data_IF_223517812492
#
_entry.id   IF_223517812492
#
_cell.length_a   1.000
_cell.length_b   1.000
_cell.length_c   1.000
_cell.angle_alpha   90.00
_cell.angle_beta   90.00
_cell.angle_gamma   90.00
#
_symmetry.space_group_name_H-M   'P 1'
#
loop_
_entity.id
_entity.type
_entity.pdbx_description
1 polymer ?
#
# COMPACT_ATOMS: atom_id res chain seq x y z
N UNK A 1 -12.82 -9.29 31.30
CA UNK A 1 -11.61 -9.24 30.36
C UNK A 1 -10.73 -7.94 30.80
N UNK A 2 -8.97 -8.46 31.07
CA UNK A 2 -8.24 -7.46 31.53
C UNK A 2 -8.11 -6.36 31.04
N UNK A 3 -8.21 -4.99 31.33
CA UNK A 3 -7.83 -4.01 30.67
C UNK A 3 -6.70 -3.47 30.19
N UNK A 4 -5.83 -3.85 30.88
CA UNK A 4 -4.48 -3.97 31.20
C UNK A 4 -3.52 -4.59 30.12
N UNK A 5 -2.32 -4.00 29.27
CA UNK A 5 -1.74 -4.53 28.48
C UNK A 5 -0.46 -5.74 28.77
N UNK A 6 -0.79 -6.93 28.66
CA UNK A 6 0.65 -7.54 29.05
C UNK A 6 1.13 -8.19 28.04
N UNK A 7 2.67 -8.07 27.91
CA UNK A 7 3.29 -8.67 27.00
C UNK A 7 4.11 -10.06 26.52
N UNK A 8 3.17 -10.89 27.80
CA UNK A 8 3.37 -12.85 27.26
C UNK A 8 1.75 -12.93 26.41
N UNK A 9 1.03 -12.59 26.91
CA UNK A 9 -0.25 -12.52 25.96
C UNK A 9 -0.49 -11.70 24.46
N UNK A 10 0.27 -10.24 24.46
CA UNK A 10 0.66 -10.01 23.42
C UNK A 10 1.40 -11.18 22.18
N UNK A 11 2.10 -11.35 22.96
CA UNK A 11 3.16 -12.47 22.22
C UNK A 11 2.20 -13.92 21.54
N UNK A 12 1.42 -14.15 22.51
CA UNK A 12 0.68 -15.44 22.01
C UNK A 12 0.02 -14.95 21.19
N UNK A 13 -0.44 -13.51 21.35
CA UNK A 13 -1.94 -13.23 19.71
C UNK A 13 -1.05 -13.15 18.90
N UNK A 14 0.63 -12.69 18.64
CA UNK A 14 1.37 -12.61 17.38
C UNK A 14 1.63 -14.03 17.13
N UNK A 15 1.96 -15.00 17.88
CA UNK A 15 2.44 -16.50 17.17
C UNK A 15 0.89 -16.79 16.74
N UNK A 16 -0.39 -16.38 17.38
CA UNK A 16 -1.68 -17.14 16.89
C UNK A 16 -2.23 -16.31 15.35
N UNK A 17 -1.56 -14.96 14.97
CA UNK A 17 -1.19 -14.34 13.74
C UNK A 17 -0.79 -15.02 12.72
N UNK A 18 0.45 -15.29 13.19
CA UNK A 18 1.62 -15.72 12.46
C UNK A 18 0.48 -16.85 11.77
N UNK A 19 0.35 -18.22 12.59
CA UNK A 19 0.12 -19.03 11.98
C UNK A 19 -1.47 -19.11 10.89
N UNK A 20 -2.19 -17.39 11.61
CA UNK A 20 -3.15 -17.68 10.92
C UNK A 20 -3.12 -16.89 9.40
N UNK A 21 -1.70 -16.33 9.69
CA UNK A 21 -1.11 -15.45 8.03
C UNK A 21 -0.77 -16.72 7.01
N UNK A 22 0.27 -17.30 7.52
CA UNK A 22 0.88 -18.52 6.51
C UNK A 22 -0.28 -19.58 6.14
N UNK A 23 -1.69 -19.43 7.21
CA UNK A 23 -2.72 -20.36 6.42
C UNK A 23 -3.87 -19.43 5.46
N UNK A 24 -4.04 -18.15 6.12
CA UNK A 24 -4.51 -17.60 4.73
C UNK A 24 -4.30 -16.44 4.08
N UNK A 25 -3.17 -16.27 4.10
CA UNK A 25 -2.55 -14.99 3.31
C UNK A 25 -1.42 -16.06 2.39
N UNK A 26 -1.05 -16.88 2.78
CA UNK A 26 0.67 -17.47 2.51
C UNK A 26 0.17 -17.89 1.43
N UNK A 27 -0.94 -18.67 0.99
CA UNK A 27 -1.17 -19.38 -0.92
C UNK A 27 -1.31 -17.80 -1.90
N UNK A 28 -2.00 -16.66 -1.04
CA UNK A 28 -1.69 -14.85 -1.97
C UNK A 28 -0.57 -14.97 -2.33
N UNK A 29 0.39 -14.88 -0.83
CA UNK A 29 1.90 -14.28 -1.43
C UNK A 29 2.44 -15.16 -2.81
N UNK A 30 2.37 -16.95 -2.54
CA UNK A 30 2.66 -17.52 -3.72
C UNK A 30 2.22 -17.13 -5.00
N UNK A 31 0.82 -17.12 -4.94
CA UNK A 31 0.39 -16.45 -6.44
C UNK A 31 1.15 -15.21 -7.02
N UNK A 32 1.49 -13.88 -6.19
CA UNK A 32 1.98 -12.89 -6.24
C UNK A 32 3.58 -13.05 -6.90
N UNK A 33 3.66 -13.32 -6.18
CA UNK A 33 5.15 -14.17 -6.08
C UNK A 33 5.36 -14.68 -8.07
N UNK A 34 4.65 -15.68 -8.35
CA UNK A 34 4.38 -16.73 -9.37
C UNK A 34 4.33 -15.34 -10.86
N UNK A 35 3.62 -14.13 -10.14
CA UNK A 35 3.14 -13.30 -11.84
C UNK A 35 4.83 -12.96 -11.83
N UNK A 36 5.62 -12.17 -11.49
CA UNK A 36 7.30 -11.62 -12.16
C UNK A 36 7.80 -13.00 -13.00
N UNK A 37 7.51 -14.03 -12.24
CA UNK A 37 8.42 -15.45 -12.44
C UNK A 37 7.66 -15.59 -14.27
N UNK A 38 6.42 -15.63 -14.22
CA UNK A 38 5.49 -15.75 -15.17
C UNK A 38 5.95 -14.44 -16.41
N UNK A 39 5.85 -13.55 -16.16
CA UNK A 39 6.15 -12.63 -17.49
C UNK A 39 7.55 -12.39 -17.37
N UNK A 40 8.34 -13.25 -16.63
CA UNK A 40 9.89 -12.95 -16.99
C UNK A 40 10.06 -14.28 -17.97
N UNK A 41 9.50 -15.49 -17.70
CA UNK A 41 9.41 -16.73 -18.67
C UNK A 41 8.92 -16.20 -20.04
N UNK A 42 7.77 -15.81 -20.36
CA UNK A 42 7.13 -14.96 -21.53
C UNK A 42 8.67 -14.16 -22.31
N UNK A 43 8.90 -13.43 -21.62
CA UNK A 43 9.54 -12.44 -21.81
C UNK A 43 10.71 -13.11 -22.52
N UNK A 44 11.23 -13.92 -21.72
CA UNK A 44 12.89 -15.22 -21.83
C UNK A 44 12.28 -15.77 -23.16
N UNK A 45 11.46 -16.04 -24.20
CA UNK A 45 11.21 -17.03 -24.47
C UNK A 45 11.00 -16.20 -26.05
N UNK A 46 10.17 -15.04 -25.33
CA UNK A 46 9.25 -14.27 -26.73
C UNK A 46 9.81 -13.07 -27.10
N UNK A 47 11.16 -12.90 -26.32
CA UNK A 47 12.17 -11.71 -27.06
C UNK A 47 13.17 -11.88 -27.20
N UNK A 48 13.97 -11.69 -28.55
CA UNK A 48 15.41 -12.06 -28.31
C UNK A 48 16.39 -10.80 -28.26
N UNK A 49 15.58 -9.30 -27.86
CA UNK A 49 16.43 -8.34 -27.18
C UNK A 49 16.53 -8.71 -25.40
N UNK A 50 17.95 -8.45 -25.36
CA UNK A 50 18.42 -8.44 -24.02
C UNK A 50 18.18 -7.18 -23.47
N UNK A 51 17.88 -6.92 -21.96
CA UNK A 51 17.39 -5.98 -21.19
C UNK A 51 16.34 -5.02 -21.80
N UNK A 52 15.22 -6.21 -22.74
CA UNK A 52 13.94 -5.54 -22.82
C UNK A 52 13.26 -4.65 -22.00
N UNK A 53 13.32 -4.81 -20.48
CA UNK A 53 13.09 -4.82 -19.55
C UNK A 53 13.29 -3.63 -18.70
N UNK A 54 13.53 -2.39 -18.34
CA UNK A 54 14.44 -1.23 -17.65
C UNK A 54 13.86 -1.66 -16.31
N UNK A 55 14.75 -1.14 -15.17
CA UNK A 55 14.46 -1.40 -14.05
C UNK A 55 13.68 -0.68 -13.25
N UNK A 56 13.61 0.49 -13.74
CA UNK A 56 12.32 1.27 -13.03
C UNK A 56 10.87 0.82 -13.64
N UNK A 57 10.82 0.15 -14.86
CA UNK A 57 9.30 -0.41 -14.93
C UNK A 57 9.26 -1.58 -14.54
N UNK A 58 10.18 -2.23 -14.12
CA UNK A 58 10.15 -3.39 -12.98
C UNK A 58 9.99 -2.93 -11.84
N UNK A 59 10.25 -2.26 -10.95
CA UNK A 59 10.17 -1.44 -9.60
C UNK A 59 8.98 -1.09 -9.53
N UNK A 60 8.17 -0.70 -10.53
CA UNK A 60 6.52 -0.16 -10.60
C UNK A 60 6.07 -0.95 -10.89
N UNK A 61 6.28 -2.03 -11.79
CA UNK A 61 5.26 -3.39 -11.77
C UNK A 61 5.52 -4.02 -10.16
N UNK A 62 6.65 -4.00 -9.52
CA UNK A 62 6.54 -4.74 -8.08
C UNK A 62 5.70 -4.25 -7.26
N UNK A 63 6.25 -2.55 -7.41
CA UNK A 63 5.16 -1.64 -6.70
C UNK A 63 3.50 -1.62 -6.47
N UNK A 64 3.09 -2.12 -7.70
CA UNK A 64 1.58 -2.29 -8.07
C UNK A 64 1.28 -3.72 -7.57
N UNK A 65 2.09 -4.91 -7.22
CA UNK A 65 1.65 -6.18 -6.70
C UNK A 65 2.10 -5.79 -5.35
N UNK A 66 2.94 -5.01 -4.40
CA UNK A 66 2.87 -4.86 -3.63
C UNK A 66 1.54 -3.90 -2.65
N UNK A 67 0.86 -3.01 -3.41
CA UNK A 67 -0.06 -2.25 -3.20
C UNK A 67 -1.36 -3.39 -3.05
N UNK A 68 -1.47 -4.34 -3.66
CA UNK A 68 -2.05 -5.90 -4.27
C UNK A 68 -1.77 -6.60 -3.03
N UNK A 69 -1.42 -6.65 -2.29
CA UNK A 69 -0.74 -7.91 -1.45
C UNK A 69 -1.07 -6.81 0.19
N UNK A 70 -0.74 -5.85 0.27
CA UNK A 70 -1.25 -4.93 1.28
C UNK A 70 -2.66 -4.66 1.40
N UNK A 71 -3.52 -4.32 0.31
CA UNK A 71 -5.04 -3.87 0.19
C UNK A 71 -5.78 -5.78 0.61
N UNK A 72 -5.09 -6.79 0.58
CA UNK A 72 -5.60 -7.87 0.54
C UNK A 72 -5.59 -8.35 1.90
N UNK A 73 -4.11 -8.26 2.32
CA UNK A 73 -3.83 -9.11 3.71
C UNK A 73 -4.62 -8.68 4.73
N UNK A 74 -5.42 -7.23 4.97
CA UNK A 74 -6.74 -6.96 5.96
C UNK A 74 -7.69 -7.69 5.94
N UNK A 75 -7.86 -7.96 4.62
CA UNK A 75 -9.12 -8.38 4.18
C UNK A 75 -9.15 -10.36 4.37
N UNK A 76 -8.19 -11.04 4.08
CA UNK A 76 -7.54 -12.50 4.25
C UNK A 76 -7.06 -12.54 6.01
N UNK A 77 -6.57 -12.13 6.41
CA UNK A 77 -6.11 -12.57 7.94
C UNK A 77 -7.36 -11.97 8.54
N UNK A 78 -8.01 -11.13 8.60
CA UNK A 78 -9.06 -10.64 9.57
C UNK A 78 -10.62 -11.30 8.88
N UNK A 79 -10.61 -11.51 7.75
CA UNK A 79 -11.81 -12.13 7.42
C UNK A 79 -13.11 -12.39 8.11
N UNK A 80 -12.51 -13.08 9.11
CA UNK A 80 -14.08 -13.17 10.52
C UNK A 80 -13.80 -12.29 11.22
N UNK A 81 -13.02 -11.60 11.70
CA UNK A 81 -13.57 -10.22 12.89
C UNK A 81 -14.30 -9.45 12.66
N UNK A 82 -15.07 -9.51 12.18
CA UNK A 82 -16.52 -9.12 11.63
C UNK A 82 -17.92 -9.49 11.29
N UNK A 83 -17.60 -11.29 11.41
CA UNK A 83 -18.62 -11.87 11.08
C UNK A 83 -19.46 -12.26 12.36
N UNK A 84 -20.60 -12.33 12.46
CA UNK A 84 -21.50 -12.40 13.52
C UNK A 84 -21.06 -13.85 14.57
N UNK A 85 -20.31 -14.57 13.46
CA UNK A 85 -20.25 -16.21 13.81
C UNK A 85 -19.31 -16.70 14.00
N UNK A 86 -18.50 -16.20 13.11
CA UNK A 86 -16.61 -16.56 12.69
C UNK A 86 -16.34 -15.71 13.59
N UNK A 87 -16.76 -14.22 13.96
CA UNK A 87 -16.18 -13.31 14.75
C UNK A 87 -16.22 -13.87 16.76
N UNK A 88 -17.10 -14.60 17.22
CA UNK A 88 -17.32 -15.01 18.42
C UNK A 88 -15.19 -15.15 18.52
N UNK A 89 -14.52 -16.00 17.56
CA UNK A 89 -13.14 -16.88 17.62
C UNK A 89 -12.19 -15.80 17.92
N UNK A 90 -12.58 -14.36 17.34
CA UNK A 90 -11.48 -13.54 18.00
C UNK A 90 -12.25 -12.91 19.06
N UNK A 91 -13.55 -12.51 19.25
CA UNK A 91 -13.56 -12.32 20.70
C UNK A 91 -13.08 -12.84 22.14
N UNK A 92 -13.28 -14.08 21.74
CA UNK A 92 -12.68 -15.20 22.75
C UNK A 92 -11.47 -15.31 22.97
N UNK A 93 -10.64 -14.88 22.27
CA UNK A 93 -9.17 -14.74 22.29
C UNK A 93 -8.71 -13.67 23.30
N UNK A 94 -8.02 -14.82 24.37
CA UNK A 94 -7.71 -13.97 25.77
C UNK A 94 -6.31 -12.79 26.06
N UNK A 95 -7.14 -12.03 25.01
CA UNK A 95 -6.25 -10.22 25.18
C UNK A 95 -6.80 -9.15 25.01
N UNK A 96 -6.77 -8.24 25.62
CA UNK A 96 -6.97 -6.69 25.46
C UNK A 96 -6.80 -6.16 23.94
N UNK A 97 -8.25 -5.84 23.73
CA UNK A 97 -8.88 -4.61 22.52
C UNK A 97 -7.37 -4.37 21.89
N UNK A 98 -6.49 -3.58 22.88
CA UNK A 98 -5.14 -3.17 22.29
C UNK A 98 -4.08 -4.10 21.92
N UNK A 99 -3.91 -5.04 22.49
CA UNK A 99 -3.32 -6.28 21.58
C UNK A 99 -3.61 -7.01 20.46
N UNK A 100 -5.00 -7.01 20.14
CA UNK A 100 -5.30 -7.66 19.33
C UNK A 100 -5.50 -6.36 18.14
N UNK A 101 -5.86 -5.01 18.09
CA UNK A 101 -5.17 -3.74 17.45
C UNK A 101 -3.70 -3.63 16.60
N UNK A 102 -2.92 -3.93 17.90
CA UNK A 102 -1.53 -4.08 17.94
C UNK A 102 -0.89 -5.22 17.08
N UNK A 103 -1.37 -6.39 16.81
CA UNK A 103 -1.29 -7.69 16.37
C UNK A 103 -1.45 -7.23 14.65
N UNK A 104 -2.84 -6.78 14.78
CA UNK A 104 -3.36 -6.67 13.44
C UNK A 104 -2.33 -5.56 12.42
N UNK A 105 -2.22 -4.68 13.38
CA UNK A 105 -1.61 -3.28 12.74
C UNK A 105 0.22 -3.87 12.39
N UNK A 106 0.59 -4.47 13.17
CA UNK A 106 1.91 -5.30 13.16
C UNK A 106 2.09 -6.31 11.31
N UNK A 107 0.94 -7.18 11.85
CA UNK A 107 0.71 -7.95 10.43
C UNK A 107 0.86 -6.90 9.04
N UNK A 108 -0.27 -6.44 9.17
CA UNK A 108 -0.85 -5.88 7.91
C UNK A 108 -0.24 -4.49 7.57
N UNK A 109 0.90 -3.81 8.62
CA UNK A 109 1.30 -2.62 8.08
C UNK A 109 3.03 -2.73 8.26
N UNK A 110 3.37 -3.97 9.23
CA UNK A 110 4.95 -4.04 8.61
C UNK A 110 5.38 -5.57 8.18
N UNK A 111 4.62 -7.00 8.75
CA UNK A 111 4.43 -7.60 8.15
C UNK A 111 5.26 -8.06 6.71
N UNK A 112 3.73 -7.46 6.13
CA UNK A 112 2.83 -7.59 4.78
C UNK A 112 3.96 -7.37 3.69
N UNK A 113 4.26 -6.18 4.14
CA UNK A 113 5.03 -5.14 2.75
C UNK A 113 7.18 -5.56 3.19
N UNK A 114 7.32 -6.11 4.70
CA UNK A 114 8.66 -6.58 4.32
C UNK A 114 8.89 -7.77 3.57
N UNK A 115 7.73 -9.16 4.40
CA UNK A 115 7.70 -10.29 3.22
C UNK A 115 7.66 -10.29 1.97
N UNK A 116 6.66 -9.26 1.20
CA UNK A 116 6.45 -9.23 0.31
C UNK A 116 7.59 -8.45 -0.78
N UNK A 117 8.48 -7.45 0.07
CA UNK A 117 9.53 -6.49 -0.52
C UNK A 117 10.93 -7.31 -0.79
N UNK A 118 11.30 -8.63 0.16
CA UNK A 118 12.22 -8.99 0.56
C UNK A 118 11.68 -9.85 -0.70
N UNK A 119 11.08 -10.94 -0.28
CA UNK A 119 10.62 -11.81 -1.63
C UNK A 119 10.51 -11.40 -2.66
N UNK A 120 10.12 -10.44 -3.28
CA UNK A 120 10.02 -9.74 -4.39
C UNK A 120 11.42 -9.55 -4.98
N UNK A 121 12.10 -8.88 -4.25
CA UNK A 121 13.59 -8.73 -4.71
C UNK A 121 14.35 -9.34 -4.66
N UNK A 122 13.84 -10.62 -4.03
CA UNK A 122 14.68 -11.68 -3.71
C UNK A 122 14.60 -12.73 -5.52
N UNK A 123 13.53 -12.79 -5.92
CA UNK A 123 12.82 -13.47 -7.08
C UNK A 123 13.94 -12.67 -7.74
N UNK A 124 13.39 -11.38 -7.85
CA UNK A 124 14.22 -10.61 -9.09
C UNK A 124 15.49 -10.50 -9.20
N UNK A 125 16.50 -10.91 -7.82
CA UNK A 125 17.54 -10.83 -8.17
C UNK A 125 18.23 -12.44 -8.86
N UNK A 126 17.31 -13.67 -8.61
CA UNK A 126 17.69 -14.98 -8.66
C UNK A 126 16.93 -14.79 -10.39
N UNK A 127 16.19 -14.13 -10.88
CA UNK A 127 15.72 -14.01 -12.32
C UNK A 127 16.71 -13.33 -13.13
N UNK A 128 17.04 -12.37 -12.86
CA UNK A 128 18.54 -11.37 -13.46
C UNK A 128 20.10 -12.12 -13.24
N UNK A 129 19.92 -13.12 -12.53
CA UNK A 129 21.27 -13.92 -12.78
C UNK A 129 21.35 -15.19 -13.23
N UNK A 130 20.17 -15.74 -14.18
CA UNK A 130 20.28 -16.82 -15.41
C UNK A 130 20.64 -16.04 -16.64
N UNK A 131 21.78 -16.67 -17.06
CA UNK A 131 22.59 -16.66 -18.18
C UNK A 131 21.54 -16.68 -19.19
N UNK A 132 21.70 -15.83 -21.00
CA UNK A 132 21.38 -16.04 -21.52
C UNK A 132 21.04 -14.82 -22.64
N UNK A 133 19.63 -14.56 -22.85
CA UNK A 133 19.13 -13.64 -23.50
C UNK A 133 18.24 -13.32 -22.55
N UNK A 134 18.74 -12.74 -21.18
CA UNK A 134 17.91 -12.17 -20.16
C UNK A 134 17.47 -10.59 -20.36
N UNK A 135 15.62 -10.45 -20.19
CA UNK A 135 15.40 -9.49 -20.56
C UNK A 135 15.70 -8.89 -19.46
N UNK A 136 16.38 -9.04 -18.04
CA UNK A 136 16.47 -8.01 -16.96
C UNK A 136 17.80 -7.44 -17.09
N UNK A 137 18.12 -6.50 -17.64
CA UNK A 137 19.10 -5.18 -17.78
C UNK A 137 19.66 -5.08 -16.19
N UNK A 138 19.50 -5.70 -15.06
CA UNK A 138 20.54 -5.22 -13.89
C UNK A 138 19.54 -5.22 -13.00
N UNK A 139 19.82 -5.45 -11.37
CA UNK A 139 19.00 -5.62 -10.37
C UNK A 139 17.98 -4.56 -9.85
N UNK A 140 16.70 -4.57 -9.67
CA UNK A 140 16.02 -3.45 -8.98
C UNK A 140 16.38 -3.13 -8.03
N UNK A 141 16.85 -3.66 -7.00
CA UNK A 141 17.17 -3.13 -5.68
C UNK A 141 17.58 -1.87 -5.45
N UNK A 142 18.81 -1.64 -6.70
CA UNK A 142 19.29 -1.08 -7.12
C UNK A 142 18.37 0.63 -6.83
N UNK A 143 17.16 0.83 -7.23
CA UNK A 143 16.70 1.52 -7.32
C UNK A 143 15.92 1.98 -6.33
N UNK A 144 15.43 1.21 -5.65
CA UNK A 144 14.61 1.03 -4.68
C UNK A 144 15.18 2.37 -3.55
N UNK A 145 16.46 2.43 -3.29
CA UNK A 145 17.18 3.48 -2.17
C UNK A 145 16.70 4.96 -3.01
N UNK A 146 16.80 5.13 -4.32
CA UNK A 146 16.90 6.22 -5.15
C UNK A 146 15.35 7.29 -4.99
N UNK A 147 14.10 6.45 -3.85
CA UNK A 147 12.51 6.46 -4.27
C UNK A 147 12.52 7.93 -2.84
N UNK A 148 13.33 8.26 -2.42
CA UNK A 148 13.37 9.58 -1.81
C UNK A 148 12.85 10.92 -2.57
N UNK A 149 13.35 10.77 -3.35
CA UNK A 149 13.00 11.88 -4.60
C UNK A 149 12.14 12.16 -5.23
N UNK A 150 10.73 12.70 -5.25
CA UNK A 150 9.99 12.62 -6.75
C UNK A 150 10.34 14.00 -7.44
N UNK A 151 10.66 13.61 -8.85
CA UNK A 151 11.17 14.03 -9.92
C UNK A 151 9.60 14.69 -10.78
N UNK A 152 9.73 16.43 -10.56
CA UNK A 152 8.28 16.99 -11.12
C UNK A 152 8.81 17.49 -11.87
N UNK A 153 8.38 17.86 -13.37
CA UNK A 153 8.99 18.27 -13.89
C UNK A 153 7.77 19.85 -14.24
N UNK A 154 7.84 20.99 -14.48
CA UNK A 154 7.57 22.25 -14.61
C UNK A 154 7.90 22.72 -15.73
N UNK A 155 7.28 22.94 -16.74
CA UNK A 155 7.88 23.63 -17.85
C UNK A 155 9.19 23.24 -19.10
N UNK A 156 10.30 23.53 -18.30
CA UNK A 156 11.31 23.47 -18.99
C UNK A 156 12.43 22.80 -17.88
N UNK A 157 11.80 23.03 -16.90
CA UNK A 157 12.70 22.81 -15.34
C UNK A 157 12.50 21.38 -14.89
N UNK A 158 13.52 20.69 -14.20
CA UNK A 158 13.19 19.37 -13.25
C UNK A 158 13.43 19.73 -12.12
N UNK A 159 12.40 19.79 -11.50
CA UNK A 159 12.39 20.23 -10.01
C UNK A 159 12.57 18.30 -9.29
N UNK A 160 13.36 19.00 -7.71
CA UNK A 160 13.81 17.55 -7.04
C UNK A 160 12.94 17.81 -6.15
N UNK A 161 11.92 17.53 -5.66
CA UNK A 161 11.29 17.28 -4.14
C UNK A 161 11.58 16.42 -3.14
N UNK A 162 12.50 16.85 -2.16
CA UNK A 162 13.02 15.62 -0.92
C UNK A 162 11.96 15.37 -0.34
N UNK A 163 10.86 14.41 -0.49
CA UNK A 163 9.93 13.90 0.14
C UNK A 163 10.44 12.22 0.80
N UNK A 164 11.17 12.46 2.11
CA UNK A 164 11.53 11.23 2.48
C UNK A 164 10.37 10.32 3.23
N UNK A 165 10.85 8.75 2.78
CA UNK A 165 9.44 8.05 2.39
C UNK A 165 7.79 7.98 2.22
N UNK A 166 8.20 8.64 0.80
CA UNK A 166 6.58 9.32 0.32
C UNK A 166 5.88 8.45 -0.13
N UNK A 167 6.47 7.21 -0.99
CA UNK A 167 6.16 5.91 -0.89
C UNK A 167 5.43 4.98 0.12
N UNK A 168 6.27 4.65 1.19
CA UNK A 168 5.72 4.23 2.38
C UNK A 168 4.68 4.73 2.65
N UNK A 169 4.88 5.95 2.95
CA UNK A 169 3.08 6.38 3.79
C UNK A 169 2.38 6.50 2.94
N UNK A 170 2.49 6.75 1.86
CA UNK A 170 1.11 6.12 0.77
C UNK A 170 0.44 4.62 0.82
N UNK A 171 1.62 4.18 0.74
CA UNK A 171 1.52 2.20 0.92
C UNK A 171 0.44 2.34 2.38
N UNK A 172 1.67 3.18 3.49
CA UNK A 172 0.67 2.86 5.06
C UNK A 172 -0.94 3.42 4.85
N UNK A 173 -1.07 4.42 4.00
CA UNK A 173 -2.60 5.31 4.26
C UNK A 173 -3.59 4.47 3.46
N UNK A 174 -3.09 3.52 2.55
CA UNK A 174 -3.98 2.62 1.78
C UNK A 174 -4.22 1.55 2.69
N UNK A 175 -3.13 0.55 3.09
CA UNK A 175 -3.64 -0.67 4.17
C UNK A 175 -4.56 0.24 5.49
N UNK A 176 -4.03 1.41 5.90
CA UNK A 176 -5.10 1.64 6.88
C UNK A 176 -6.70 1.57 6.59
N UNK A 177 -6.63 2.34 5.47
CA UNK A 177 -7.58 2.26 5.00
C UNK A 177 -8.62 0.98 4.58
N UNK A 178 -8.15 0.57 4.24
CA UNK A 178 -8.61 -1.35 3.97
C UNK A 178 -8.59 -2.19 5.52
N UNK A 179 -7.73 -1.98 6.17
CA UNK A 179 -7.69 -2.52 7.62
C UNK A 179 -9.09 -2.00 8.79
N UNK A 180 -9.45 -0.38 8.37
CA UNK A 180 -10.69 0.51 9.01
C UNK A 180 -12.00 -0.33 8.25
N UNK A 181 -12.03 -0.24 6.79
CA UNK A 181 -12.91 -0.49 6.17
C UNK A 181 -13.54 -2.17 6.41
N UNK A 182 -12.41 -2.73 6.22
CA UNK A 182 -12.26 -4.46 6.78
C UNK A 182 -13.49 -4.86 8.13
N UNK A 183 -13.41 -4.21 8.76
CA UNK A 183 -14.29 -4.24 10.08
C UNK A 183 -15.47 -3.21 10.26
N UNK A 184 -15.60 -2.66 8.96
CA UNK A 184 -17.04 -2.23 9.40
C UNK A 184 -17.63 -3.06 7.97
N UNK A 185 -17.66 -3.65 6.63
CA UNK A 185 -17.85 -4.65 5.72
C UNK A 185 -18.14 -5.79 6.07
N UNK A 186 -19.58 -6.39 6.38
CA UNK A 186 -19.26 -8.11 6.54
C UNK A 186 -19.11 -8.67 5.02
N UNK A 187 -19.35 -8.45 3.94
CA UNK A 187 -19.58 -9.00 3.09
C UNK A 187 -18.88 -7.86 1.45
N UNK A 188 -17.98 -9.00 0.63
CA UNK A 188 -17.54 -8.36 -0.47
C UNK A 188 -16.73 -7.03 0.40
N UNK A 189 -15.76 -6.93 0.99
CA UNK A 189 -15.03 -5.85 1.89
C UNK A 189 -14.50 -5.01 0.74
N UNK A 190 -13.44 -5.88 0.20
CA UNK A 190 -12.03 -5.45 -0.46
C UNK A 190 -12.85 -4.27 -2.08
N UNK A 191 -14.16 -5.54 -2.43
CA UNK A 191 -15.03 -4.75 -3.61
C UNK A 191 -15.91 -3.34 -3.05
N UNK A 192 -16.55 -3.66 -1.70
CA UNK A 192 -16.94 -2.06 -1.51
C UNK A 192 -15.92 -1.14 -1.40
N UNK A 193 -14.91 -1.60 -0.55
CA UNK A 193 -13.94 -0.41 -0.22
C UNK A 193 -13.26 0.33 -1.73
N UNK A 194 -12.75 -0.53 -2.80
CA UNK A 194 -12.64 -0.04 -3.85
C UNK A 194 -13.65 1.12 -4.60
N UNK A 195 -15.04 0.38 -4.69
CA UNK A 195 -16.01 1.04 -5.05
C UNK A 195 -16.24 2.28 -4.19
N UNK A 196 -16.16 2.98 -2.95
CA UNK A 196 -16.32 3.82 -2.38
C UNK A 196 -15.10 4.92 -2.29
N UNK A 197 -13.75 4.24 -3.07
CA UNK A 197 -12.52 5.17 -2.74
C UNK A 197 -12.82 6.17 -4.58
N UNK A 198 -13.20 5.13 -5.39
CA UNK A 198 -13.56 5.16 -6.93
C UNK A 198 -14.59 6.51 -6.55
N UNK A 199 -15.49 6.42 -6.29
CA UNK A 199 -16.60 7.39 -5.97
C UNK A 199 -15.93 8.51 -5.57
N UNK A 200 -15.14 8.36 -4.92
CA UNK A 200 -14.37 9.46 -3.80
C UNK A 200 -13.54 10.49 -4.54
N UNK A 201 -12.94 9.12 -5.41
CA UNK A 201 -11.83 9.88 -6.45
C UNK A 201 -12.21 10.61 -7.38
N UNK A 202 -13.53 10.51 -8.05
CA UNK A 202 -14.85 10.58 -9.08
C UNK A 202 -14.85 12.04 -8.86
N UNK A 203 -15.50 12.31 -7.75
CA UNK A 203 -15.75 13.13 -7.04
C UNK A 203 -14.56 14.48 -6.87
N UNK A 204 -13.48 14.15 -6.30
CA UNK A 204 -12.08 14.90 -6.45
C UNK A 204 -11.68 15.40 -7.29
N UNK A 205 -11.54 14.39 -9.05
CA UNK A 205 -11.71 14.80 -10.13
C UNK A 205 -12.59 16.04 -10.97
N UNK A 206 -13.70 15.99 -10.55
CA UNK A 206 -14.77 16.80 -10.71
C UNK A 206 -14.71 18.28 -10.47
N UNK A 207 -14.25 18.03 -9.00
CA UNK A 207 -13.99 19.03 -8.24
C UNK A 207 -12.46 19.88 -8.88
N UNK A 208 -11.53 19.46 -9.47
CA UNK A 208 -10.58 19.65 -9.50
C UNK A 208 -10.35 20.36 -11.19
N UNK A 209 -11.09 19.69 -11.90
CA UNK A 209 -11.40 20.18 -13.07
C UNK A 209 -12.31 21.32 -13.12
N UNK A 210 -13.05 21.39 -12.09
CA UNK A 210 -14.04 22.82 -12.07
C UNK A 210 -13.22 24.00 -11.40
N UNK A 211 -11.96 24.17 -10.53
CA UNK A 211 -10.80 24.22 -10.08
C UNK A 211 -9.89 25.07 -11.18
N UNK A 212 -9.79 23.94 -12.19
CA UNK A 212 -8.75 24.65 -13.19
C UNK A 212 -9.42 25.11 -14.34
N UNK A 213 -10.36 24.95 -14.79
CA UNK A 213 -11.66 25.89 -15.65
C UNK A 213 -12.18 26.88 -15.22
N UNK A 214 -11.95 26.72 -13.27
CA UNK A 214 -12.06 28.59 -13.10
C UNK A 214 -11.46 29.26 -12.88
N UNK A 215 -9.52 28.43 -12.61
CA UNK A 215 -8.25 29.21 -12.86
C UNK A 215 -7.97 30.07 -14.17
N UNK A 216 -8.48 28.92 -15.47
CA UNK A 216 -8.43 29.21 -16.83
C UNK A 216 -8.99 30.14 -17.17
N UNK A 217 -10.50 31.07 -16.64
CA UNK A 217 -11.15 31.68 -16.93
C UNK A 217 -11.02 33.16 -16.38
N UNK A 218 -10.02 32.97 -15.49
CA UNK A 218 -9.66 34.49 -14.50
C UNK A 218 -7.56 34.55 -15.09
N UNK A 219 -6.86 33.55 -15.85
CA UNK A 219 -5.53 33.83 -16.37
C UNK A 219 -5.65 33.90 -17.55
N UNK A 220 -6.95 34.34 -18.31
CA UNK A 220 -7.11 34.24 -19.95
C UNK A 220 -5.81 34.32 -20.21
N UNK A 221 -4.87 35.20 -20.07
CA UNK A 221 -3.42 35.05 -21.23
C UNK A 221 -2.18 36.04 -20.39
N UNK A 222 -2.45 35.91 -19.08
CA UNK A 222 -0.74 36.27 -18.29
C UNK A 222 -0.84 34.76 -17.75
N UNK A 223 0.71 34.31 -18.22
CA UNK A 223 1.17 33.38 -17.56
C UNK A 223 1.39 33.32 -16.07
N UNK A 224 0.85 32.02 -15.05
CA UNK A 224 1.26 32.18 -13.68
C UNK A 224 2.72 32.51 -13.79
N UNK A 225 3.53 33.61 -12.81
CA UNK A 225 5.14 33.85 -12.84
C UNK A 225 5.56 32.27 -12.52
N UNK A 226 6.92 31.59 -13.29
CA UNK A 226 7.46 30.30 -12.78
C UNK A 226 7.17 30.45 -11.67
N UNK A 227 7.83 31.17 -10.67
CA UNK A 227 8.04 31.31 -9.05
C UNK A 227 6.90 30.77 -8.42
N UNK A 228 5.38 31.25 -9.18
CA UNK A 228 4.08 31.09 -8.35
C UNK A 228 4.05 29.56 -8.73
N UNK A 229 4.32 28.88 -9.45
CA UNK A 229 3.85 27.56 -10.44
C UNK A 229 4.87 26.74 -9.42
N UNK A 230 6.03 26.82 -9.48
CA UNK A 230 6.95 26.38 -8.32
C UNK A 230 6.35 26.03 -7.02
N UNK A 231 5.87 27.37 -6.46
CA UNK A 231 5.30 27.67 -4.99
C UNK A 231 4.07 26.48 -4.66
N UNK A 232 3.17 26.70 -5.57
CA UNK A 232 2.07 25.71 -5.50
C UNK A 232 2.11 24.55 -5.57
N UNK A 233 3.21 23.97 -6.72
CA UNK A 233 3.46 22.88 -6.98
C UNK A 233 4.09 21.61 -5.43
N UNK A 234 5.10 22.71 -4.88
CA UNK A 234 5.81 22.57 -3.48
C UNK A 234 4.64 22.38 -2.73
N UNK A 235 3.51 23.37 -2.74
CA UNK A 235 2.55 23.13 -1.47
C UNK A 235 1.80 22.13 -1.75
N UNK A 236 1.16 21.67 -3.01
CA UNK A 236 0.13 20.78 -3.36
C UNK A 236 0.86 18.98 -2.97
N UNK A 237 3.03 19.10 -3.35
CA UNK A 237 3.35 17.70 -3.05
C UNK A 237 3.14 17.77 -1.62
N UNK A 238 3.71 18.57 -0.71
CA UNK A 238 3.69 18.73 0.70
C UNK A 238 2.51 18.63 1.20
N UNK A 239 1.66 19.27 1.32
CA UNK A 239 -0.04 19.36 1.30
C UNK A 239 -0.28 17.62 1.15
N UNK A 240 -0.23 16.96 0.27
CA UNK A 240 -0.67 15.39 -0.33
C UNK A 240 0.03 14.72 0.57
N UNK A 241 1.26 14.76 1.27
CA UNK A 241 1.98 13.87 1.90
C UNK A 241 1.63 13.86 3.20
N UNK A 242 1.54 15.38 4.15
CA UNK A 242 0.85 15.22 5.21
C UNK A 242 -0.53 14.57 5.18
N UNK A 243 -1.11 15.15 4.55
CA UNK A 243 -2.57 14.04 4.36
C UNK A 243 -2.43 12.80 4.62
N UNK A 244 -1.51 11.75 4.15
CA UNK A 244 -1.53 10.70 4.41
C UNK A 244 -1.01 10.19 5.27
N UNK A 245 -0.09 11.13 6.10
CA UNK A 245 0.80 10.65 6.99
C UNK A 245 -1.08 11.24 8.45
N UNK A 246 -1.85 12.14 8.03
CA UNK A 246 -3.50 12.58 8.78
C UNK A 246 -3.60 11.49 8.79
N UNK A 247 -4.23 11.22 7.36
CA UNK A 247 -4.94 10.05 7.27
C UNK A 247 -4.69 8.83 7.33
N UNK A 248 -3.50 7.77 7.70
CA UNK A 248 -3.03 6.82 7.98
C UNK A 248 -3.43 6.84 9.41
N UNK A 249 -3.15 7.76 10.35
CA UNK A 249 -3.36 7.98 11.93
C UNK A 249 -5.11 7.92 12.55
N UNK A 250 -5.47 9.02 11.18
CA UNK A 250 -6.87 8.54 11.77
C UNK A 250 -7.55 7.38 11.22
N UNK A 251 -7.32 6.47 10.73
CA UNK A 251 -8.24 5.56 10.03
C UNK A 251 -7.78 4.12 11.01
N UNK A 252 -6.42 4.31 11.65
CA UNK A 252 -5.61 2.87 12.42
C UNK A 252 -6.84 3.63 13.99
N UNK A 253 -6.66 4.96 14.37
CA UNK A 253 -7.38 5.10 15.63
C UNK A 253 -9.00 4.83 15.56
N UNK A 254 -9.71 5.12 14.03
CA UNK A 254 -10.94 4.19 14.14
C UNK A 254 -11.07 3.24 13.82
N UNK A 255 -10.26 1.93 13.60
CA UNK A 255 -10.43 0.97 13.59
C UNK A 255 -10.01 0.14 15.16
N UNK A 256 -8.84 1.12 15.98
CA UNK A 256 -9.26 0.97 16.83
C UNK A 256 -10.45 0.41 18.13
N UNK A 257 -11.46 1.93 17.90
CA UNK A 257 -12.53 2.26 18.12
C UNK A 257 -13.24 1.54 17.91
N UNK A 258 -13.37 0.90 16.60
CA UNK A 258 -14.18 0.09 15.83
C UNK A 258 -13.99 -1.24 16.90
N UNK A 259 -12.78 -2.38 16.97
CA UNK A 259 -12.46 -2.99 17.57
C UNK A 259 -13.30 -3.34 19.15
N UNK A 260 -12.58 -1.76 19.73
CA UNK A 260 -13.47 -1.49 21.20
C UNK A 260 -14.71 -1.41 21.16
N UNK A 261 -15.30 -1.13 20.57
CA UNK A 261 -17.33 -1.19 20.16
C UNK A 261 -17.76 -2.41 19.54
N UNK A 262 -17.13 -3.20 19.33
CA UNK A 262 -17.56 -4.72 18.85
C UNK A 262 -18.16 -5.23 20.35
N UNK A 263 -19.76 -5.51 19.86
CA UNK A 263 -20.03 -6.61 20.04
C UNK A 263 -21.01 -7.86 19.60
N UNK A 264 -20.47 -8.37 20.06
CA UNK A 264 -20.59 -10.02 19.27
C UNK A 264 -21.89 -10.40 20.25
#
# INVERSE_FOLDING_TARGET
MNKTFDIKRFGNVLRHDALSYLQNFGWTLVVLFAIPILIWSILYVGMDDPDALMNYERYGFLLVLAIIAMILAPSRLYKNANDSRKGIQFAMLPASNLEKFLSMSIYCLVVTPILYLVGAVAIDCILTLIPGNNPYGGFVFRDIFHTNIVMVELTDDLYLLPLPFYQVFLLLSYVSIFMFTNMIFKKRKVSKTIGILALIGIIFMVIFIKVMLYYESIYKYDMIPDDTQEILVKCAYYGYYVFNIILTIAMLSLTYFKIRKQKY
#
